data_IF_301169251085
#
_entry.id   IF_301169251085
#
_cell.length_a   1.000
_cell.length_b   1.000
_cell.length_c   1.000
_cell.angle_alpha   90.00
_cell.angle_beta   90.00
_cell.angle_gamma   90.00
#
_symmetry.space_group_name_H-M   'P 1'
#
loop_
_entity.id
_entity.type
_entity.pdbx_description
1 polymer ?
#
# COMPACT_ATOMS: atom_id res chain seq x y z
N UNK A 1 21.41 -0.63 11.28
CA UNK A 1 20.11 0.42 11.44
C UNK A 1 18.71 -0.27 12.40
N UNK A 2 18.29 0.90 13.44
CA UNK A 2 17.71 -0.51 14.39
C UNK A 2 16.33 0.03 13.76
N UNK A 3 15.25 -0.42 14.38
CA UNK A 3 13.75 -0.03 14.15
C UNK A 3 13.76 0.99 14.84
N UNK A 4 13.93 1.45 16.10
CA UNK A 4 13.90 2.86 16.75
C UNK A 4 15.26 3.64 15.81
N UNK A 5 15.89 3.47 15.26
CA UNK A 5 16.47 4.79 14.19
C UNK A 5 15.41 5.25 13.15
N UNK A 6 14.80 4.37 12.48
CA UNK A 6 13.50 4.20 11.51
C UNK A 6 12.72 5.41 12.05
N UNK A 7 12.42 4.88 13.39
CA UNK A 7 11.15 5.42 13.94
C UNK A 7 11.70 7.30 14.27
N UNK A 8 12.81 7.44 15.26
CA UNK A 8 13.48 8.70 15.14
C UNK A 8 13.52 9.81 13.92
N UNK A 9 14.23 9.13 12.72
CA UNK A 9 14.07 9.56 11.69
C UNK A 9 12.50 9.78 10.84
N UNK A 10 11.88 9.19 10.86
CA UNK A 10 10.51 9.61 10.60
C UNK A 10 9.54 10.60 11.62
N UNK A 11 10.10 10.38 12.78
CA UNK A 11 9.73 11.62 13.54
C UNK A 11 10.33 13.27 12.69
N UNK A 12 11.57 12.91 12.84
CA UNK A 12 11.99 14.33 12.43
C UNK A 12 11.33 14.69 10.48
N UNK A 13 11.40 13.62 9.97
CA UNK A 13 11.18 13.81 8.86
C UNK A 13 9.51 13.98 8.46
N UNK A 14 8.60 13.69 9.17
CA UNK A 14 7.28 13.54 9.08
C UNK A 14 6.50 14.26 8.03
N UNK A 15 6.65 15.54 8.22
CA UNK A 15 6.13 16.77 7.05
C UNK A 15 6.16 15.87 5.49
N UNK A 16 7.80 15.76 5.95
CA UNK A 16 8.17 14.84 4.04
C UNK A 16 7.48 13.98 3.86
N UNK A 17 6.92 12.78 4.82
CA UNK A 17 6.76 11.71 5.04
C UNK A 17 5.23 12.05 4.51
N UNK A 18 4.48 12.61 5.16
CA UNK A 18 3.31 12.93 5.14
C UNK A 18 2.48 14.05 3.66
N UNK A 19 3.35 14.58 3.23
CA UNK A 19 3.69 15.12 1.82
C UNK A 19 3.69 14.32 0.89
N UNK A 20 4.66 13.60 0.80
CA UNK A 20 4.89 12.48 -0.15
C UNK A 20 3.46 11.30 -0.33
N UNK A 21 3.21 10.31 1.10
CA UNK A 21 2.15 10.21 0.66
C UNK A 21 0.88 10.61 0.11
N UNK A 22 0.38 11.85 0.92
CA UNK A 22 -0.62 12.51 0.11
C UNK A 22 -0.46 12.43 -0.98
N UNK A 23 0.75 12.58 -1.94
CA UNK A 23 0.45 13.03 -3.75
C UNK A 23 0.41 11.85 -4.16
N UNK A 24 0.93 10.54 -3.46
CA UNK A 24 1.02 9.31 -3.94
C UNK A 24 -0.65 8.68 -4.04
N UNK A 25 -1.24 8.99 -3.08
CA UNK A 25 -2.55 9.23 -2.33
C UNK A 25 -3.39 9.82 -3.79
N UNK A 26 -3.37 11.08 -3.90
CA UNK A 26 -4.33 11.57 -4.66
C UNK A 26 -3.87 11.19 -6.42
N UNK A 27 -2.32 11.16 -6.29
CA UNK A 27 -2.26 10.41 -8.05
C UNK A 27 -2.82 9.13 -8.01
N UNK A 28 -2.85 8.50 -7.13
CA UNK A 28 -3.65 7.08 -7.13
C UNK A 28 -4.83 6.97 -7.30
N UNK A 29 -5.60 7.80 -6.69
CA UNK A 29 -7.07 8.26 -6.45
C UNK A 29 -7.45 8.78 -8.09
N UNK A 30 -6.56 9.87 -8.22
CA UNK A 30 -6.98 10.60 -9.57
C UNK A 30 -6.38 9.68 -10.67
N UNK A 31 -5.69 8.65 -10.74
CA UNK A 31 -5.62 7.66 -11.98
C UNK A 31 -6.98 6.95 -11.79
N UNK A 32 -7.32 6.42 -10.60
CA UNK A 32 -8.29 5.08 -10.57
C UNK A 32 -9.78 5.88 -10.54
N UNK A 33 -10.16 7.59 -10.98
CA UNK A 33 -11.07 8.89 -11.80
C UNK A 33 -11.08 8.47 -12.77
N UNK A 34 -9.56 8.86 -13.23
CA UNK A 34 -9.24 9.10 -15.27
C UNK A 34 -9.78 7.41 -15.59
N UNK A 35 -9.65 6.36 -15.12
CA UNK A 35 -9.72 5.10 -15.28
C UNK A 35 -11.13 4.57 -15.29
N UNK A 36 -11.91 5.25 -14.43
CA UNK A 36 -13.30 4.88 -14.04
C UNK A 36 -14.50 6.08 -15.16
N UNK A 37 -13.59 7.23 -14.85
CA UNK A 37 -14.12 8.14 -15.89
C UNK A 37 -14.01 8.42 -17.22
N UNK A 38 -13.62 7.73 -18.07
CA UNK A 38 -12.73 7.54 -19.17
C UNK A 38 -13.97 5.84 -19.42
N UNK A 39 -14.79 5.35 -19.04
CA UNK A 39 -15.23 3.88 -19.49
C UNK A 39 -16.92 4.96 -18.65
N UNK A 40 -18.05 4.66 -19.54
CA UNK A 40 -19.22 4.78 -18.45
C UNK A 40 -19.93 4.12 -17.73
N UNK A 41 -20.57 4.57 -16.53
CA UNK A 41 -20.97 3.81 -15.15
C UNK A 41 -20.87 2.71 -16.13
N UNK A 42 -20.56 1.23 -15.35
CA UNK A 42 -21.14 0.25 -15.88
C UNK A 42 -21.84 -0.56 -14.78
N UNK A 43 -22.72 -1.20 -14.90
CA UNK A 43 -23.82 -1.72 -14.21
C UNK A 43 -23.70 -3.14 -14.41
N UNK A 44 -23.48 -3.86 -13.53
CA UNK A 44 -23.79 -5.45 -13.67
C UNK A 44 -24.68 -5.82 -12.45
N UNK A 45 -26.00 -6.89 -13.63
CA UNK A 45 -26.64 -7.66 -13.04
C UNK A 45 -26.71 -9.06 -13.33
N UNK A 46 -27.13 -9.80 -12.40
CA UNK A 46 -26.53 -11.21 -11.83
C UNK A 46 -28.35 -11.70 -11.97
N UNK A 47 -28.84 -12.67 -13.08
CA UNK A 47 -29.86 -13.40 -12.89
C UNK A 47 -29.80 -14.87 -12.97
N UNK A 48 -30.10 -16.03 -12.62
CA UNK A 48 -30.02 -17.61 -12.41
C UNK A 48 -31.14 -18.06 -12.53
N UNK A 49 -30.79 -19.03 -13.58
CA UNK A 49 -32.04 -20.03 -13.74
C UNK A 49 -31.16 -21.38 -13.13
N UNK A 50 -32.74 -21.83 -12.93
CA UNK A 50 -32.30 -23.15 -12.21
C UNK A 50 -32.91 -24.30 -12.76
N UNK A 51 -32.22 -25.47 -12.95
CA UNK A 51 -33.15 -26.61 -13.29
C UNK A 51 -33.44 -27.51 -12.50
N UNK A 52 -35.12 -27.91 -12.37
CA UNK A 52 -35.23 -28.73 -11.43
C UNK A 52 -35.35 -30.44 -11.90
N UNK A 53 -34.68 -31.18 -11.38
CA UNK A 53 -34.63 -32.70 -11.77
C UNK A 53 -35.57 -33.26 -10.91
N UNK A 54 -36.94 -34.07 -12.02
CA UNK A 54 -37.98 -34.47 -11.62
C UNK A 54 -37.99 -35.64 -11.35
N UNK A 55 -36.91 -36.74 -11.92
CA UNK A 55 -37.41 -38.10 -11.77
C UNK A 55 -35.19 -38.72 -11.64
N UNK A 56 -35.51 -39.99 -11.38
CA UNK A 56 -33.98 -40.94 -11.50
C UNK A 56 -33.74 -41.04 -13.15
N UNK A 57 -34.86 -41.06 -13.85
CA UNK A 57 -35.03 -41.23 -15.49
C UNK A 57 -34.43 -40.25 -16.08
N UNK A 58 -34.00 -39.34 -16.11
CA UNK A 58 -33.18 -37.71 -16.29
C UNK A 58 -32.50 -37.06 -15.55
N UNK A 59 -31.37 -37.10 -15.30
CA UNK A 59 -30.32 -36.69 -14.54
C UNK A 59 -29.96 -35.38 -15.14
N UNK A 60 -29.68 -34.68 -14.17
CA UNK A 60 -29.21 -33.29 -14.24
C UNK A 60 -27.76 -33.11 -14.93
N UNK A 61 -26.45 -34.37 -14.80
CA UNK A 61 -26.07 -34.35 -16.15
C UNK A 61 -25.71 -34.50 -16.90
N UNK A 62 -27.19 -35.16 -17.73
CA UNK A 62 -27.47 -34.99 -19.20
C UNK A 62 -28.09 -33.46 -19.53
N UNK A 63 -29.23 -33.23 -18.36
CA UNK A 63 -29.87 -31.66 -18.60
C UNK A 63 -29.11 -30.37 -19.12
N UNK A 64 -28.00 -30.20 -17.83
CA UNK A 64 -27.05 -29.30 -17.68
C UNK A 64 -26.14 -28.92 -19.08
N UNK A 65 -25.88 -29.97 -19.59
CA UNK A 65 -24.84 -29.16 -20.95
C UNK A 65 -25.58 -29.15 -21.87
N UNK A 66 -26.94 -29.73 -22.04
CA UNK A 66 -27.94 -29.33 -23.06
C UNK A 66 -28.50 -27.29 -22.70
N UNK A 67 -28.12 -27.45 -21.34
CA UNK A 67 -29.13 -26.28 -21.20
C UNK A 67 -27.88 -24.75 -20.93
N UNK A 68 -26.91 -25.41 -21.13
CA UNK A 68 -25.68 -24.67 -21.32
C UNK A 68 -25.46 -24.28 -22.31
N UNK A 69 -25.73 -25.01 -23.43
CA UNK A 69 -25.35 -25.16 -24.76
C UNK A 69 -26.24 -23.85 -25.42
N UNK A 70 -27.46 -24.56 -24.93
CA UNK A 70 -28.30 -22.99 -25.59
C UNK A 70 -28.11 -22.06 -24.66
N UNK A 71 -27.35 -21.78 -23.55
CA UNK A 71 -27.04 -20.57 -22.61
C UNK A 71 -26.50 -19.80 -23.59
N UNK A 72 -25.24 -20.40 -24.06
CA UNK A 72 -24.12 -20.29 -24.75
C UNK A 72 -24.91 -18.84 -26.35
N UNK A 73 -25.77 -19.95 -26.74
CA UNK A 73 -26.33 -19.26 -28.09
C UNK A 73 -27.01 -18.19 -27.74
N UNK A 74 -27.82 -18.12 -26.77
CA UNK A 74 -28.75 -16.91 -26.27
C UNK A 74 -27.98 -15.88 -26.03
N UNK A 75 -26.42 -15.94 -24.60
CA UNK A 75 -25.81 -15.28 -24.50
C UNK A 75 -25.09 -14.64 -25.94
N UNK A 76 -24.37 -15.18 -27.05
CA UNK A 76 -23.93 -14.91 -27.78
C UNK A 76 -25.38 -14.04 -28.59
N UNK A 77 -26.53 -14.42 -28.85
CA UNK A 77 -27.52 -13.47 -30.07
C UNK A 77 -27.96 -12.12 -28.98
N UNK A 78 -27.90 -11.71 -27.49
CA UNK A 78 -28.37 -11.32 -26.91
C UNK A 78 -26.80 -10.06 -26.31
N UNK A 79 -25.94 -10.16 -27.03
CA UNK A 79 -24.61 -10.22 -26.69
C UNK A 79 -24.67 -8.99 -27.89
N UNK A 80 -24.72 -7.16 -27.36
CA UNK A 80 -24.78 -6.20 -28.62
C UNK A 80 -23.41 -5.09 -28.26
N UNK A 81 -23.72 -4.04 -29.00
CA UNK A 81 -23.29 -3.20 -28.92
C UNK A 81 -23.96 -2.10 -27.21
N UNK A 82 -22.68 -2.52 -26.03
CA UNK A 82 -22.70 -1.55 -24.91
C UNK A 82 -23.39 -2.78 -24.03
N UNK A 83 -23.64 -3.76 -24.36
CA UNK A 83 -24.63 -4.93 -23.20
C UNK A 83 -23.17 -6.22 -23.59
N UNK A 84 -22.92 -6.31 -22.58
CA UNK A 84 -22.12 -7.66 -22.45
C UNK A 84 -22.62 -8.81 -21.61
N UNK A 85 -22.72 -9.62 -21.77
CA UNK A 85 -23.69 -10.96 -21.09
C UNK A 85 -22.59 -12.15 -21.39
N UNK A 86 -22.41 -12.63 -19.79
CA UNK A 86 -21.52 -13.78 -19.46
C UNK A 86 -22.27 -14.78 -18.64
N UNK A 87 -21.95 -15.98 -18.73
CA UNK A 87 -23.10 -16.89 -18.17
C UNK A 87 -21.75 -17.65 -17.62
N UNK A 88 -22.00 -18.27 -16.62
CA UNK A 88 -21.56 -19.35 -15.69
C UNK A 88 -22.53 -20.40 -15.04
N UNK A 89 -21.85 -21.52 -15.20
CA UNK A 89 -22.69 -22.83 -14.16
C UNK A 89 -22.53 -23.50 -13.68
N UNK A 90 -23.27 -24.29 -12.46
CA UNK A 90 -22.93 -24.90 -11.50
C UNK A 90 -23.73 -26.02 -11.56
N UNK A 91 -23.37 -28.04 -11.77
CA UNK A 91 -23.59 -28.95 -11.94
C UNK A 91 -24.29 -29.12 -10.50
N UNK A 92 -23.60 -28.60 -9.33
CA UNK A 92 -23.70 -29.20 -8.17
C UNK A 92 -24.81 -28.60 -7.79
N UNK A 93 -25.20 -26.91 -7.69
CA UNK A 93 -26.79 -26.43 -8.20
C UNK A 93 -27.72 -26.45 -8.71
N UNK A 94 -27.23 -26.77 -9.86
CA UNK A 94 -27.84 -26.93 -10.80
C UNK A 94 -27.97 -25.66 -11.67
N UNK A 95 -28.05 -24.82 -11.50
CA UNK A 95 -28.05 -23.45 -11.32
C UNK A 95 -27.16 -23.02 -13.13
N UNK A 96 -27.56 -21.82 -13.63
CA UNK A 96 -26.90 -20.98 -14.20
C UNK A 96 -26.79 -19.88 -14.28
N UNK A 97 -26.14 -19.09 -14.14
CA UNK A 97 -25.81 -17.53 -13.25
C UNK A 97 -25.87 -16.95 -14.98
N UNK A 98 -26.38 -15.61 -15.22
CA UNK A 98 -26.45 -14.74 -16.40
C UNK A 98 -26.05 -13.68 -15.48
N UNK A 99 -24.73 -13.28 -16.05
CA UNK A 99 -24.15 -12.06 -15.52
C UNK A 99 -24.27 -10.96 -17.02
N UNK A 100 -24.96 -9.90 -16.95
CA UNK A 100 -24.96 -8.87 -17.68
C UNK A 100 -24.37 -7.73 -17.08
N UNK A 101 -23.74 -7.11 -18.35
CA UNK A 101 -23.07 -5.19 -18.04
C UNK A 101 -23.26 -4.42 -19.09
N UNK A 102 -23.89 -3.54 -18.65
CA UNK A 102 -24.37 -2.49 -19.46
C UNK A 102 -24.32 -0.98 -18.90
N UNK A 103 -24.59 0.24 -19.48
CA UNK A 103 -24.34 1.60 -19.37
C UNK A 103 -25.93 1.90 -18.56
N UNK A 104 -26.39 1.44 -18.33
CA UNK A 104 -27.31 1.54 -17.01
C UNK A 104 -27.94 0.21 -16.14
N UNK A 105 -28.70 0.42 -15.44
CA UNK A 105 -29.47 -0.38 -14.45
C UNK A 105 -30.07 -1.02 -14.96
N UNK A 106 -31.50 -0.25 -15.60
CA UNK A 106 -31.89 -1.09 -16.40
C UNK A 106 -31.93 -1.96 -17.39
N UNK A 107 -30.55 -1.82 -18.03
CA UNK A 107 -30.15 -2.35 -19.62
C UNK A 107 -29.73 -3.75 -18.82
N UNK A 108 -29.06 -3.54 -18.09
CA UNK A 108 -28.29 -4.94 -17.45
C UNK A 108 -29.11 -5.51 -16.48
N UNK A 109 -30.19 -5.36 -15.72
CA UNK A 109 -31.37 -6.19 -15.25
C UNK A 109 -31.76 -6.94 -16.46
N UNK A 110 -32.43 -5.79 -17.48
CA UNK A 110 -32.84 -6.54 -18.38
C UNK A 110 -31.98 -7.47 -19.03
N UNK A 111 -31.07 -7.25 -19.66
CA UNK A 111 -30.46 -8.46 -20.36
C UNK A 111 -30.31 -9.69 -19.37
N UNK A 112 -30.13 -9.28 -18.55
CA UNK A 112 -29.76 -10.64 -17.45
C UNK A 112 -31.08 -11.67 -17.61
N UNK A 113 -32.25 -11.25 -17.20
CA UNK A 113 -33.26 -11.77 -16.98
C UNK A 113 -34.06 -11.90 -18.60
N UNK A 114 -34.02 -11.40 -19.26
CA UNK A 114 -33.71 -11.88 -20.54
C UNK A 114 -33.26 -13.06 -21.27
N UNK A 115 -31.81 -12.98 -20.99
CA UNK A 115 -31.09 -14.49 -21.10
C UNK A 115 -31.46 -15.57 -20.35
N UNK A 116 -31.82 -15.24 -19.23
CA UNK A 116 -32.34 -16.52 -18.10
C UNK A 116 -33.93 -17.15 -18.90
N UNK A 117 -34.45 -16.01 -19.16
CA UNK A 117 -35.86 -16.10 -19.41
C UNK A 117 -35.73 -17.26 -20.68
N UNK A 118 -35.07 -16.74 -22.35
CA UNK A 118 -34.85 -16.65 -23.27
C UNK A 118 -34.02 -18.30 -23.12
N UNK A 119 -32.99 -18.58 -22.36
CA UNK A 119 -32.43 -19.79 -22.09
C UNK A 119 -33.65 -21.07 -21.81
N UNK A 120 -34.76 -20.60 -20.33
CA UNK A 120 -35.27 -21.63 -20.20
C UNK A 120 -36.46 -21.55 -20.73
N UNK A 121 -37.19 -21.15 -21.88
CA UNK A 121 -38.02 -21.40 -23.11
C UNK A 121 -37.50 -22.15 -23.91
N UNK A 122 -36.50 -21.67 -24.70
CA UNK A 122 -35.56 -22.76 -25.56
C UNK A 122 -35.57 -23.78 -25.14
N UNK A 123 -34.68 -24.57 -24.19
CA UNK A 123 -34.65 -25.63 -23.23
C UNK A 123 -36.06 -26.17 -23.21
N UNK A 124 -37.16 -25.58 -22.48
CA UNK A 124 -38.34 -26.29 -22.57
C UNK A 124 -39.14 -26.56 -23.67
N UNK A 125 -38.88 -25.87 -24.69
CA UNK A 125 -39.54 -26.28 -26.13
C UNK A 125 -38.48 -27.24 -26.98
N UNK A 126 -37.42 -27.34 -26.71
CA UNK A 126 -36.25 -28.38 -27.06
C UNK A 126 -37.07 -29.70 -26.26
N UNK A 127 -36.67 -29.32 -25.32
CA UNK A 127 -37.05 -31.05 -24.16
C UNK A 127 -38.54 -31.62 -24.59
N UNK A 128 -39.44 -30.60 -25.14
CA UNK A 128 -40.61 -30.97 -25.49
C UNK A 128 -41.10 -31.71 -26.69
N UNK A 129 -40.21 -31.22 -27.89
CA UNK A 129 -40.07 -31.68 -29.19
C UNK A 129 -39.33 -32.85 -28.94
N UNK A 130 -38.15 -33.07 -28.15
CA UNK A 130 -37.58 -34.59 -28.06
C UNK A 130 -38.63 -35.68 -27.50
N UNK A 131 -39.29 -35.28 -26.11
CA UNK A 131 -40.29 -35.89 -25.62
C UNK A 131 -41.71 -36.22 -26.55
N UNK A 132 -41.76 -35.42 -27.85
CA UNK A 132 -42.80 -35.89 -28.65
C UNK A 132 -42.48 -36.94 -29.98
N UNK A 133 -40.80 -36.83 -29.54
CA UNK A 133 -40.39 -37.74 -31.02
C UNK A 133 -40.03 -39.07 -30.66
N UNK A 134 -39.77 -39.35 -28.83
CA UNK A 134 -40.26 -40.90 -28.55
C UNK A 134 -41.13 -40.80 -28.06
N UNK A 135 -42.10 -40.27 -27.77
CA UNK A 135 -43.73 -40.82 -28.35
C UNK A 135 -43.92 -41.50 -30.23
N UNK A 136 -43.92 -40.60 -30.90
CA UNK A 136 -43.89 -40.48 -32.38
C UNK A 136 -43.23 -41.92 -32.34
N UNK A 137 -41.62 -41.80 -31.95
CA UNK A 137 -40.91 -43.59 -32.26
C UNK A 137 -41.74 -44.69 -31.75
N UNK A 138 -42.21 -44.91 -30.34
CA UNK A 138 -43.09 -45.67 -29.78
C UNK A 138 -44.32 -46.01 -30.86
N UNK A 139 -44.94 -44.91 -30.85
CA UNK A 139 -46.00 -45.05 -32.55
C UNK A 139 -45.99 -45.87 -33.21
N UNK A 140 -44.78 -45.88 -33.74
CA UNK A 140 -44.15 -46.71 -34.84
C UNK A 140 -44.01 -47.97 -34.76
N UNK A 141 -43.02 -48.21 -33.94
CA UNK A 141 -42.82 -49.18 -33.12
C UNK A 141 -44.15 -50.11 -32.97
N UNK A 142 -45.06 -49.51 -31.93
CA UNK A 142 -46.59 -50.28 -31.82
C UNK A 142 -47.42 -50.65 -32.92
N UNK A 143 -46.84 -50.04 -33.94
CA UNK A 143 -47.78 -50.09 -35.66
C UNK A 143 -47.10 -51.57 -36.10
N UNK A 144 -45.64 -51.60 -35.65
CA UNK A 144 -44.61 -52.35 -36.40
C UNK A 144 -44.95 -53.94 -35.99
N UNK A 145 -44.96 -54.02 -34.33
CA UNK A 145 -45.31 -55.23 -33.33
C UNK A 145 -46.31 -55.50 -33.01
N UNK A 146 -47.19 -55.98 -34.19
CA UNK A 146 -48.30 -56.79 -33.97
C UNK A 146 -47.99 -58.01 -34.44
N UNK A 147 -46.92 -58.83 -34.39
CA UNK A 147 -45.98 -59.57 -34.84
C UNK A 147 -44.77 -60.23 -33.66
N UNK A 148 -44.03 -59.46 -32.75
CA UNK A 148 -42.83 -60.20 -31.75
C UNK A 148 -42.88 -59.70 -30.53
N UNK A 149 -43.19 -60.86 -29.97
CA UNK A 149 -42.73 -60.95 -28.01
C UNK A 149 -42.25 -59.77 -27.73
N UNK A 150 -42.55 -59.98 -25.97
CA UNK A 150 -42.38 -59.64 -24.60
C UNK A 150 -41.03 -58.66 -24.82
N UNK A 151 -39.62 -58.44 -25.24
CA UNK A 151 -38.71 -57.52 -25.58
C UNK A 151 -39.24 -56.11 -26.40
N UNK A 152 -40.11 -56.06 -26.85
CA UNK A 152 -39.98 -54.72 -26.80
C UNK A 152 -41.56 -54.29 -26.05
N UNK A 153 -42.39 -54.55 -25.74
CA UNK A 153 -42.81 -53.96 -24.78
C UNK A 153 -42.11 -52.97 -22.86
N UNK A 154 -41.01 -53.99 -22.99
CA UNK A 154 -40.25 -53.41 -21.81
C UNK A 154 -39.50 -51.93 -22.69
N UNK A 155 -38.55 -52.22 -23.56
CA UNK A 155 -38.57 -50.63 -24.48
C UNK A 155 -39.48 -49.90 -24.74
N UNK A 156 -40.76 -49.60 -24.81
CA UNK A 156 -41.63 -48.55 -25.46
C UNK A 156 -41.92 -48.26 -23.57
N UNK A 157 -41.57 -48.82 -22.64
CA UNK A 157 -41.92 -48.63 -21.48
C UNK A 157 -40.97 -47.46 -20.82
N UNK A 158 -39.62 -48.03 -21.34
CA UNK A 158 -38.67 -46.98 -20.82
C UNK A 158 -38.75 -45.96 -21.80
N UNK A 159 -39.24 -45.50 -23.14
CA UNK A 159 -39.30 -44.57 -23.43
C UNK A 159 -40.40 -43.64 -23.09
N UNK A 160 -41.77 -44.35 -22.69
CA UNK A 160 -42.66 -43.28 -22.58
C UNK A 160 -42.34 -42.90 -21.09
N UNK A 161 -41.47 -43.72 -20.10
CA UNK A 161 -41.17 -43.24 -19.22
C UNK A 161 -40.43 -41.75 -18.63
N UNK A 162 -39.57 -41.93 -20.17
CA UNK A 162 -38.01 -41.03 -20.66
C UNK A 162 -38.85 -39.70 -21.63
N UNK A 163 -40.49 -39.86 -21.91
CA UNK A 163 -40.64 -38.76 -22.60
C UNK A 163 -41.59 -38.04 -21.32
N UNK A 164 -42.38 -38.65 -20.57
CA UNK A 164 -43.14 -38.13 -19.32
C UNK A 164 -42.37 -37.47 -17.88
N UNK A 165 -40.84 -38.19 -18.18
CA UNK A 165 -39.34 -37.85 -17.31
C UNK A 165 -39.44 -35.82 -17.91
N UNK A 166 -39.01 -35.92 -19.52
CA UNK A 166 -38.57 -34.50 -20.05
C UNK A 166 -39.43 -33.48 -20.00
N UNK A 167 -40.59 -33.89 -19.33
CA UNK A 167 -41.95 -33.01 -19.51
C UNK A 167 -42.27 -32.49 -18.21
N UNK A 168 -41.71 -33.30 -17.23
CA UNK A 168 -41.53 -33.26 -15.69
C UNK A 168 -40.76 -32.20 -15.33
N UNK A 169 -39.38 -31.57 -16.25
CA UNK A 169 -38.46 -30.60 -16.08
C UNK A 169 -38.91 -29.48 -15.89
N UNK A 170 -38.90 -28.75 -15.21
CA UNK A 170 -39.24 -27.23 -14.70
C UNK A 170 -38.05 -26.41 -14.64
N UNK A 171 -38.02 -25.15 -15.12
CA UNK A 171 -37.03 -23.85 -15.24
C UNK A 171 -37.54 -22.95 -13.95
N UNK A 172 -36.65 -22.59 -13.26
CA UNK A 172 -37.40 -21.77 -12.19
C UNK A 172 -36.00 -20.29 -12.26
N UNK A 173 -36.36 -19.24 -13.00
CA UNK A 173 -35.74 -18.32 -13.24
C UNK A 173 -35.87 -17.18 -12.06
N UNK A 174 -34.68 -17.24 -11.51
CA UNK A 174 -34.33 -15.61 -10.13
C UNK A 174 -34.61 -14.27 -10.88
N UNK A 175 -34.82 -13.51 -11.13
CA UNK A 175 -34.89 -12.19 -11.97
C UNK A 175 -33.67 -11.16 -10.94
N UNK A 176 -33.00 -11.21 -11.53
CA UNK A 176 -31.82 -9.71 -10.99
C UNK A 176 -32.99 -8.46 -10.70
N UNK A 177 -33.30 -7.81 -9.37
CA UNK A 177 -33.89 -7.01 -8.91
C UNK A 177 -33.07 -5.98 -8.75
N UNK A 178 -31.82 -5.81 -8.80
CA UNK A 178 -30.54 -4.42 -8.20
C UNK A 178 -29.45 -5.36 -9.63
N UNK A 179 -29.49 -3.90 -9.92
CA UNK A 179 -27.62 -3.81 -10.56
C UNK A 179 -26.32 -3.34 -9.32
N UNK A 180 -25.71 -3.92 -9.45
CA UNK A 180 -24.21 -3.22 -8.83
C UNK A 180 -23.37 -2.18 -9.68
N UNK A 181 -23.34 -1.33 -9.07
CA UNK A 181 -22.84 -0.31 -10.24
C UNK A 181 -21.09 -0.09 -9.76
N UNK A 182 -20.37 -0.40 -10.56
CA UNK A 182 -18.87 -0.48 -10.99
C UNK A 182 -18.45 0.66 -10.76
N UNK A 183 -19.10 1.94 -9.93
CA UNK A 183 -19.45 3.19 -9.96
C UNK A 183 -17.79 3.67 -9.63
N UNK A 184 -17.03 4.53 -10.28
CA UNK A 184 -15.58 5.43 -10.17
C UNK A 184 -15.28 5.39 -8.51
N UNK A 185 -16.11 5.65 -7.64
CA UNK A 185 -15.84 5.50 -6.45
C UNK A 185 -15.08 4.77 -5.85
N UNK A 186 -15.79 3.31 -6.25
CA UNK A 186 -15.06 2.12 -5.52
C UNK A 186 -13.54 1.84 -6.25
N UNK A 187 -13.48 2.10 -7.51
CA UNK A 187 -12.04 2.08 -8.44
C UNK A 187 -11.28 3.22 -7.98
N UNK A 188 -11.33 4.70 -7.42
CA UNK A 188 -11.03 5.30 -6.80
C UNK A 188 -10.22 5.09 -6.06
N UNK A 189 -11.11 4.61 -4.62
CA UNK A 189 -11.05 3.96 -3.14
C UNK A 189 -9.83 2.65 -3.72
N UNK A 190 -9.74 2.02 -4.03
CA UNK A 190 -8.69 0.69 -4.56
C UNK A 190 -7.61 1.05 -5.15
N UNK A 191 -7.45 2.28 -6.45
CA UNK A 191 -6.27 2.64 -6.53
C UNK A 191 -5.82 3.98 -5.60
N UNK A 192 -6.49 4.69 -4.89
CA UNK A 192 -5.81 5.61 -3.60
C UNK A 192 -5.66 4.64 -2.63
N UNK A 193 -6.09 3.63 -2.43
CA UNK A 193 -5.25 2.45 -1.27
C UNK A 193 -3.99 1.51 -1.53
N UNK A 194 -4.17 1.54 -2.78
CA UNK A 194 -3.12 0.93 -3.49
C UNK A 194 -1.38 2.34 -3.66
N UNK A 195 -1.78 4.00 -3.74
CA UNK A 195 -0.78 5.03 -3.79
C UNK A 195 -0.89 5.40 -2.49
N UNK A 196 -1.59 5.14 -1.33
CA UNK A 196 -1.25 5.17 0.25
C UNK A 196 -0.04 3.67 0.53
N UNK A 197 0.00 2.44 0.26
CA UNK A 197 0.85 2.27 0.44
C UNK A 197 1.89 2.38 -0.59
N UNK A 198 2.20 2.68 -1.32
CA UNK A 198 3.20 2.71 -2.16
C UNK A 198 3.92 4.07 -1.96
N UNK A 199 3.14 5.05 -1.44
CA UNK A 199 3.69 6.36 -1.18
C UNK A 199 4.21 6.16 0.03
N UNK A 200 4.04 4.92 1.20
CA UNK A 200 4.43 5.03 2.20
C UNK A 200 5.69 4.38 2.54
N UNK A 201 5.98 3.15 1.24
CA UNK A 201 7.02 2.43 0.98
C UNK A 201 8.05 3.75 0.17
N UNK A 202 7.59 4.38 -0.74
CA UNK A 202 8.31 5.28 -1.05
C UNK A 202 8.87 6.05 -0.73
N UNK A 203 7.80 6.56 0.69
CA UNK A 203 8.72 7.85 2.05
C UNK A 203 9.47 7.15 2.76
N UNK A 204 9.30 6.02 2.96
CA UNK A 204 10.63 5.31 3.70
C UNK A 204 12.22 4.93 3.03
N UNK A 205 12.00 4.64 1.69
CA UNK A 205 12.88 4.78 0.58
C UNK A 205 13.92 5.91 0.61
N UNK A 206 13.25 6.77 0.30
CA UNK A 206 13.53 8.33 0.29
C UNK A 206 14.40 8.25 1.62
N UNK A 207 13.58 8.57 3.05
CA UNK A 207 14.07 8.69 3.65
C UNK A 207 15.39 8.00 4.39
N UNK A 208 15.59 6.91 4.03
CA UNK A 208 17.26 6.19 3.86
C UNK A 208 18.36 6.05 2.90
N UNK A 209 17.46 6.50 1.78
CA UNK A 209 18.62 7.39 0.54
C UNK A 209 19.23 8.94 1.35
N UNK A 210 18.33 9.63 2.00
CA UNK A 210 18.77 10.90 2.80
C UNK A 210 19.72 11.04 4.00
N UNK A 211 19.49 9.23 4.86
CA UNK A 211 20.23 8.82 5.93
C UNK A 211 21.46 8.49 5.24
N UNK A 212 21.58 8.02 4.54
CA UNK A 212 22.96 7.04 3.60
C UNK A 212 23.83 8.18 2.99
N UNK A 213 23.27 9.09 2.14
CA UNK A 213 24.10 10.66 1.43
C UNK A 213 24.20 11.62 2.33
N UNK A 214 23.45 11.66 3.69
CA UNK A 214 23.75 13.30 4.35
C UNK A 214 24.01 12.67 5.68
N UNK A 215 24.23 11.50 5.98
CA UNK A 215 24.87 11.03 7.14
C UNK A 215 24.87 12.04 8.67
N UNK A 216 23.09 12.48 8.77
CA UNK A 216 22.86 13.13 9.52
C UNK A 216 23.29 12.69 10.95
N UNK A 217 24.08 13.39 12.04
CA UNK A 217 24.24 13.63 13.31
C UNK A 217 22.86 13.39 14.11
N UNK A 218 23.05 12.23 14.46
CA UNK A 218 21.68 12.15 15.51
C UNK A 218 21.82 12.23 16.77
N UNK A 219 22.61 12.30 17.41
CA UNK A 219 22.85 12.56 18.86
C UNK A 219 24.45 12.14 19.13
N UNK A 220 24.53 12.34 20.24
CA UNK A 220 25.98 11.08 21.07
C UNK A 220 26.25 9.97 20.79
N UNK A 221 25.45 9.18 21.17
CA UNK A 221 25.78 7.70 20.60
C UNK A 221 26.46 7.55 19.02
N UNK A 222 26.27 8.74 17.80
CA UNK A 222 26.71 8.48 17.11
C UNK A 222 28.30 9.54 16.72
N UNK A 223 28.46 10.39 17.67
CA UNK A 223 30.02 11.03 17.84
C UNK A 223 30.65 9.45 18.98
N UNK A 224 30.19 8.77 19.81
CA UNK A 224 30.75 8.10 20.49
C UNK A 224 31.61 6.80 19.49
N UNK A 225 30.42 6.80 18.13
CA UNK A 225 30.62 5.33 17.79
C UNK A 225 31.88 5.55 16.31
N UNK A 226 31.79 6.75 15.58
CA UNK A 226 32.48 7.11 14.98
C UNK A 226 33.99 7.78 15.13
N UNK A 227 33.60 9.05 16.35
CA UNK A 227 34.81 9.59 16.45
C UNK A 227 35.31 8.98 18.21
N UNK A 228 37.06 9.01 18.33
CA UNK A 228 37.54 8.46 19.63
C UNK A 228 37.62 10.08 20.35
N UNK A 229 36.40 10.31 20.23
CA UNK A 229 36.17 12.11 20.82
C UNK A 229 35.24 12.03 21.95
N UNK A 230 35.26 12.15 22.86
CA UNK A 230 33.98 12.68 24.26
C UNK A 230 33.05 13.40 24.01
N UNK A 231 31.43 13.56 23.98
CA UNK A 231 30.87 14.00 24.27
C UNK A 231 30.44 14.98 25.38
N UNK A 232 31.30 16.15 25.74
CA UNK A 232 31.24 16.62 27.12
C UNK A 232 30.04 17.18 27.17
N UNK A 233 28.91 17.74 26.48
CA UNK A 233 27.65 18.04 27.09
C UNK A 233 27.02 17.99 25.71
N UNK A 234 25.65 17.59 26.44
CA UNK A 234 24.04 17.47 25.20
C UNK A 234 23.02 18.17 25.89
N UNK A 235 22.03 19.24 24.93
CA UNK A 235 21.02 20.01 25.66
C UNK A 235 20.86 21.09 24.82
N UNK A 236 19.69 21.84 25.89
CA UNK A 236 19.57 23.74 25.31
C UNK A 236 20.87 24.35 25.36
N UNK A 237 20.51 25.38 24.80
CA UNK A 237 22.21 26.22 24.55
C UNK A 237 21.85 26.64 25.93
N UNK A 238 21.19 27.11 26.66
CA UNK A 238 21.17 27.78 27.90
C UNK A 238 21.29 27.00 29.21
N UNK A 239 21.44 25.46 28.85
CA UNK A 239 21.84 24.93 30.32
C UNK A 239 22.59 24.44 30.38
N UNK A 240 24.01 24.09 28.83
CA UNK A 240 24.60 23.34 28.78
C UNK A 240 25.76 23.83 29.65
N UNK A 241 26.03 25.42 30.13
CA UNK A 241 27.28 25.69 30.61
C UNK A 241 27.82 25.13 31.85
N UNK A 242 27.13 24.77 32.82
CA UNK A 242 27.28 24.45 33.93
C UNK A 242 28.32 23.10 33.78
N UNK A 243 27.36 21.97 33.43
CA UNK A 243 27.73 20.81 32.84
C UNK A 243 28.98 20.67 31.80
N UNK A 244 29.21 21.56 30.85
CA UNK A 244 29.65 21.77 29.66
C UNK A 244 31.54 22.45 30.46
N UNK A 245 31.48 23.56 31.26
CA UNK A 245 32.61 23.80 31.90
C UNK A 245 33.16 22.72 32.91
N UNK A 246 32.65 21.83 33.73
CA UNK A 246 32.73 21.05 34.65
C UNK A 246 33.50 19.56 33.87
N UNK A 247 32.94 19.77 32.36
CA UNK A 247 33.49 18.43 32.11
C UNK A 247 34.48 18.70 31.04
N UNK A 248 35.00 19.95 30.85
CA UNK A 248 35.85 20.51 30.03
C UNK A 248 37.32 20.45 31.07
N UNK A 249 37.00 20.55 32.45
CA UNK A 249 38.07 20.66 33.39
C UNK A 249 38.64 19.59 33.79
N UNK A 250 37.53 18.57 33.97
CA UNK A 250 37.73 17.06 33.95
C UNK A 250 38.73 16.43 33.13
N UNK A 251 38.01 16.84 31.77
CA UNK A 251 38.74 16.43 30.20
C UNK A 251 40.61 16.93 30.24
N UNK A 252 40.45 18.34 30.51
CA UNK A 252 41.97 18.48 30.66
C UNK A 252 42.64 18.35 32.28
N UNK A 253 42.19 18.03 32.95
CA UNK A 253 42.88 17.72 34.68
C UNK A 253 43.10 18.99 35.24
N UNK A 254 43.21 20.15 34.75
CA UNK A 254 43.67 21.94 34.91
C UNK A 254 42.24 22.68 34.53
N UNK A 255 42.85 23.70 35.31
CA UNK A 255 41.50 24.65 34.70
C UNK A 255 41.85 25.46 33.77
N UNK A 256 41.21 25.44 32.58
CA UNK A 256 42.32 25.92 31.44
C UNK A 256 42.18 27.75 31.46
N UNK A 257 43.23 28.67 30.79
CA UNK A 257 43.50 29.87 31.13
C UNK A 257 42.48 30.15 29.75
N UNK A 258 42.75 29.40 28.90
CA UNK A 258 41.28 30.10 27.21
C UNK A 258 40.88 28.23 26.72
N UNK A 259 39.33 28.62 26.37
CA UNK A 259 38.73 28.30 25.28
C UNK A 259 38.39 28.72 24.95
N UNK A 260 38.27 27.71 23.28
CA UNK A 260 37.88 28.26 21.81
C UNK A 260 36.98 26.81 21.01
N UNK A 261 35.54 27.76 21.48
CA UNK A 261 34.69 27.18 20.66
C UNK A 261 34.80 26.73 19.31
N UNK A 262 34.38 25.87 18.29
CA UNK A 262 35.15 25.02 16.94
C UNK A 262 33.21 24.74 16.79
N UNK A 263 32.86 25.75 15.59
CA UNK A 263 31.36 25.38 14.88
C UNK A 263 31.63 24.73 13.52
N UNK A 264 31.10 22.96 13.84
CA UNK A 264 31.25 22.37 12.79
C UNK A 264 30.11 23.13 11.43
N UNK A 265 28.43 23.72 12.20
CA UNK A 265 28.21 24.51 10.82
C UNK A 265 28.54 25.58 10.60
N UNK A 266 27.45 26.43 10.46
CA UNK A 266 28.03 28.22 10.29
C UNK A 266 28.16 29.08 11.07
N UNK A 267 27.91 28.72 12.74
CA UNK A 267 28.03 29.47 13.82
C UNK A 267 27.62 28.44 14.98
N UNK A 268 28.53 29.10 16.30
CA UNK A 268 28.23 28.52 17.60
C UNK A 268 27.14 29.40 17.60
N UNK A 269 25.76 28.63 18.42
CA UNK A 269 24.64 29.73 19.00
C UNK A 269 25.54 30.63 20.49
N UNK A 270 25.24 32.18 20.25
CA UNK A 270 25.66 32.66 20.88
C UNK A 270 24.92 32.26 22.32
N UNK A 271 24.14 31.67 22.56
CA UNK A 271 23.21 31.33 24.30
C UNK A 271 24.34 30.71 24.88
N UNK A 272 25.37 29.50 23.81
CA UNK A 272 26.07 28.70 24.50
C UNK A 272 27.59 29.51 24.69
N UNK A 273 28.34 30.18 24.25
CA UNK A 273 29.31 31.29 24.73
C UNK A 273 28.75 31.79 25.75
N UNK A 274 27.63 32.58 26.11
CA UNK A 274 26.85 33.49 27.02
C UNK A 274 26.63 32.08 28.47
N UNK A 275 26.10 31.17 28.15
CA UNK A 275 25.77 30.01 29.33
C UNK A 275 27.41 29.14 29.73
N UNK A 276 27.97 29.52 29.09
CA UNK A 276 29.67 28.80 29.73
C UNK A 276 30.43 30.00 30.23
N UNK A 277 29.88 31.19 29.96
CA UNK A 277 30.83 31.86 30.38
C UNK A 277 30.17 32.54 31.68
N UNK A 278 28.68 32.18 31.80
CA UNK A 278 28.11 32.50 33.10
C UNK A 278 28.48 31.08 34.25
N UNK A 279 28.64 29.99 33.67
CA UNK A 279 29.08 28.63 34.62
C UNK A 279 30.44 29.06 34.51
N UNK A 280 31.80 29.87 34.22
CA UNK A 280 32.51 30.14 34.74
C UNK A 280 32.49 31.25 35.71
N UNK A 281 32.00 32.25 35.30
CA UNK A 281 32.15 33.27 36.56
C UNK A 281 31.21 32.85 37.80
N UNK A 282 30.39 32.14 38.22
CA UNK A 282 29.72 31.14 38.75
C UNK A 282 30.76 30.38 40.29
N UNK A 283 31.61 29.62 39.42
CA UNK A 283 32.92 29.32 40.18
C UNK A 283 33.70 29.73 40.54
N UNK A 284 34.02 31.15 40.83
CA UNK A 284 34.88 32.55 40.85
C UNK A 284 36.49 32.26 40.15
N UNK A 285 36.29 31.35 39.11
CA UNK A 285 37.49 31.55 38.09
C UNK A 285 37.02 32.82 36.85
N UNK A 286 38.07 34.22 37.27
CA UNK A 286 38.36 35.73 36.53
C UNK A 286 38.85 35.77 35.32
N UNK A 287 39.72 34.47 35.44
CA UNK A 287 40.66 34.75 34.33
C UNK A 287 40.74 33.73 33.03
N UNK A 288 39.32 33.39 32.79
CA UNK A 288 39.14 32.31 31.23
C UNK A 288 38.96 33.64 30.54
N UNK A 289 39.87 32.78 29.10
CA UNK A 289 39.28 33.66 27.74
C UNK A 289 38.29 32.56 27.13
N UNK A 290 36.90 32.91 26.48
CA UNK A 290 36.55 32.21 26.00
C UNK A 290 36.56 32.86 24.91
N UNK A 291 37.20 31.95 23.35
CA UNK A 291 36.73 32.40 21.98
C UNK A 291 35.49 32.34 21.47
N UNK A 292 35.03 32.47 20.40
CA UNK A 292 34.44 31.77 19.26
C UNK A 292 35.03 32.15 18.12
N UNK A 293 35.11 30.70 17.23
CA UNK A 293 36.33 30.76 16.25
C UNK A 293 35.11 30.62 14.93
N UNK A 294 35.52 31.23 13.60
CA UNK A 294 34.57 31.23 12.39
C UNK A 294 35.18 29.42 12.12
N UNK A 295 33.75 28.75 11.25
CA UNK A 295 34.20 27.80 10.82
C UNK A 295 35.95 27.28 10.43
N UNK A 296 36.41 26.43 10.91
CA UNK A 296 37.77 26.38 10.31
C UNK A 296 38.23 26.34 8.52
N UNK A 297 36.60 25.32 7.91
CA UNK A 297 36.99 25.27 6.56
C UNK A 297 36.69 26.68 5.67
N UNK A 298 36.66 27.67 6.97
CA UNK A 298 36.31 29.19 6.16
C UNK A 298 37.61 30.58 6.72
N UNK A 299 38.13 30.16 7.54
CA UNK A 299 39.46 30.66 7.94
C UNK A 299 40.51 30.05 8.49
N UNK A 300 41.64 30.36 8.57
CA UNK A 300 43.11 30.15 8.75
C UNK A 300 43.36 30.48 9.91
N UNK A 301 42.62 31.64 10.73
CA UNK A 301 42.62 32.18 11.72
C UNK A 301 42.14 31.60 13.11
N UNK A 302 40.83 31.00 12.17
CA UNK A 302 40.37 29.74 13.63
C UNK A 302 41.32 28.62 13.56
N UNK A 303 42.21 28.39 12.59
CA UNK A 303 42.94 27.50 13.05
C UNK A 303 44.35 27.67 13.95
N UNK A 304 44.65 28.84 13.95
CA UNK A 304 45.42 29.33 14.78
C UNK A 304 44.64 29.50 15.93
N UNK A 305 43.69 30.60 16.02
CA UNK A 305 43.15 30.53 17.29
C UNK A 305 42.64 29.12 18.34
N UNK A 306 42.22 28.28 17.59
CA UNK A 306 42.02 26.91 18.48
C UNK A 306 43.20 26.24 18.98
N UNK A 307 44.70 26.45 17.82
CA UNK A 307 46.16 25.87 18.04
C UNK A 307 46.21 26.57 20.05
N UNK A 308 46.10 27.81 19.78
CA UNK A 308 46.90 28.81 20.40
C UNK A 308 45.73 28.97 21.82
N UNK A 309 44.65 28.54 21.38
CA UNK A 309 43.63 27.95 23.14
C UNK A 309 44.30 26.77 23.83
N UNK A 310 44.49 26.78 25.36
CA UNK A 310 44.31 26.15 26.02
C UNK A 310 44.00 24.58 25.84
N UNK A 311 42.43 24.96 25.57
CA UNK A 311 41.58 23.82 25.17
C UNK A 311 40.37 23.79 23.91
N UNK A 312 39.91 23.43 23.05
CA UNK A 312 39.16 23.71 22.16
C UNK A 312 38.06 22.54 22.06
N UNK A 313 36.65 23.19 21.93
CA UNK A 313 35.89 22.39 22.11
C UNK A 313 34.67 22.52 20.82
N UNK A 314 34.74 21.85 20.19
CA UNK A 314 33.72 21.34 18.87
C UNK A 314 32.17 21.06 19.35
N UNK A 315 31.59 22.13 18.37
CA UNK A 315 30.02 22.51 18.74
C UNK A 315 29.20 22.22 17.40
N UNK A 316 28.23 21.19 17.75
CA UNK A 316 27.99 20.46 16.43
C UNK A 316 26.21 20.59 16.99
N UNK A 317 25.56 20.70 16.19
CA UNK A 317 23.65 20.73 16.37
C UNK A 317 23.26 19.89 15.83
N UNK A 318 23.01 18.69 16.75
CA UNK A 318 21.93 17.28 15.65
C UNK A 318 21.11 17.46 14.75
N UNK A 319 20.84 17.00 13.98
CA UNK A 319 19.63 16.94 13.01
C UNK A 319 20.44 18.08 12.03
N UNK A 320 20.88 18.99 11.70
CA UNK A 320 21.58 19.84 11.09
C UNK A 320 23.21 19.67 10.51
N UNK A 321 23.76 19.44 11.52
CA UNK A 321 25.12 18.93 11.11
C UNK A 321 25.11 17.71 10.68
N UNK A 322 25.93 17.47 9.73
CA UNK A 322 26.54 15.83 9.41
C UNK A 322 27.62 15.12 10.30
N UNK A 323 28.12 13.87 9.70
CA UNK A 323 29.00 13.23 10.64
C UNK A 323 30.66 13.59 9.66
N UNK A 324 30.19 13.92 8.30
CA UNK A 324 31.38 14.49 7.27
C UNK A 324 31.95 15.44 7.99
N UNK A 325 31.18 16.79 7.85
CA UNK A 325 31.97 18.02 8.21
C UNK A 325 32.46 18.04 10.17
N UNK A 326 32.20 17.07 10.86
CA UNK A 326 32.77 17.19 12.43
C UNK A 326 33.75 16.40 11.76
N UNK A 327 34.17 14.51 10.95
CA UNK A 327 35.44 14.41 10.83
C UNK A 327 36.58 15.28 10.04
N UNK A 328 36.45 16.22 9.38
CA UNK A 328 36.92 17.02 8.69
C UNK A 328 37.51 18.27 9.52
N UNK A 329 36.63 18.51 10.62
CA UNK A 329 37.08 19.58 11.46
C UNK A 329 37.99 19.00 12.35
N UNK A 330 37.63 17.61 12.70
CA UNK A 330 38.56 17.14 13.81
C UNK A 330 39.87 16.82 13.50
N UNK A 331 40.06 16.37 11.65
CA UNK A 331 41.21 16.51 10.90
C UNK A 331 41.92 18.06 11.11
N UNK A 332 41.21 19.13 10.82
CA UNK A 332 42.28 19.82 10.43
C UNK A 332 42.64 20.63 11.90
N UNK A 333 42.09 20.38 13.27
CA UNK A 333 42.41 20.53 14.52
C UNK A 333 43.57 19.91 14.85
N UNK A 334 43.59 18.24 14.20
CA UNK A 334 44.75 17.53 14.62
C UNK A 334 45.80 18.17 13.50
N UNK A 335 45.36 18.74 12.67
CA UNK A 335 46.74 19.20 11.75
C UNK A 335 47.25 20.60 12.13
N UNK A 336 46.43 21.36 12.98
CA UNK A 336 47.00 22.09 13.60
C UNK A 336 47.18 22.27 15.03
N UNK A 337 47.41 20.92 15.41
CA UNK A 337 47.28 20.20 17.02
C UNK A 337 47.25 20.73 17.79
N UNK A 338 46.39 20.98 17.80
CA UNK A 338 45.04 22.14 18.62
C UNK A 338 44.25 20.80 19.66
N UNK A 339 44.15 21.13 21.00
CA UNK A 339 43.97 20.72 22.33
C UNK A 339 42.53 20.08 22.66
N UNK A 340 41.91 18.92 21.75
CA UNK A 340 40.41 19.08 21.49
C UNK A 340 40.28 18.39 22.65
N UNK A 341 39.02 18.69 23.43
CA UNK A 341 38.53 18.55 24.81
C UNK A 341 37.63 17.44 24.53
N UNK A 342 36.80 17.51 23.26
CA UNK A 342 35.81 16.80 23.21
C UNK A 342 34.65 17.87 22.62
N UNK A 343 33.03 17.06 22.04
CA UNK A 343 32.24 17.69 21.04
C UNK A 343 30.97 18.35 21.89
N UNK A 344 30.40 18.87 22.05
CA UNK A 344 29.19 20.07 22.78
C UNK A 344 28.04 19.67 21.40
N UNK A 345 26.85 18.96 22.10
CA UNK A 345 26.18 18.73 21.02
C UNK A 345 24.63 19.59 22.02
N UNK A 346 24.91 21.02 20.91
CA UNK A 346 23.49 21.98 21.42
C UNK A 346 22.09 21.18 20.09
N UNK A 347 21.18 21.67 21.31
CA UNK A 347 19.89 21.01 20.71
C UNK A 347 19.04 22.49 21.02
N UNK A 348 18.87 23.03 19.71
CA UNK A 348 18.04 23.84 19.44
C UNK A 348 16.65 23.87 19.62
N UNK A 349 16.11 24.25 20.93
CA UNK A 349 15.16 24.00 21.77
C UNK A 349 13.67 25.02 20.43
N UNK A 350 12.88 23.68 20.56
CA UNK A 350 11.54 24.11 19.64
C UNK A 350 11.01 24.90 20.10
#
# INVERSE_FOLDING_TARGET
MTLLDVLKLMRHYIKMVVAVVVVCTLAGAGLGIAKAGLGNAEYTAEAVLTVSEPTATVSASELMPLTQAIATNVVAQNSADGVSISQDYDLTTRTISFTAVAGTEAESIAAANNAAAQTAEQTATLLQEMADQYRSEIAVEKSVESSEGEGAVTFGLSERNRAAALEMVSFTVNDASQAASNSGKSTAVKYGLVGFLGGLFLAICIMVIIDLVKAPLKGREDIEKCFDVPVLAEGNARSLGDRLWANVQFAVGETPHSVCLVPVGQSVPQEVEGSLSNAVAATGVNDVLISVCPPLGKSMDAAYAARDADVTVICSVPWKDSLRPIADTLRELELAQAKVAGVVLVNEGK
#
